data_IF_812479338880
#
_entry.id   IF_812479338880
#
_cell.length_a   1.000
_cell.length_b   1.000
_cell.length_c   1.000
_cell.angle_alpha   90.00
_cell.angle_beta   90.00
_cell.angle_gamma   90.00
#
_symmetry.space_group_name_H-M   'P 1'
#
loop_
_entity.id
_entity.type
_entity.pdbx_description
1 polymer ?
#
# COMPACT_ATOMS: atom_id res chain seq x y z
N UNK A 1 -2.97 -0.02 18.48
CA UNK A 1 -2.34 -0.32 19.67
C UNK A 1 -1.81 1.02 20.68
N UNK A 2 -2.07 2.07 20.27
CA UNK A 2 -2.02 3.59 20.74
C UNK A 2 -3.25 3.70 21.54
N UNK A 3 -4.36 3.30 20.93
CA UNK A 3 -5.56 3.54 21.39
C UNK A 3 -6.35 4.99 20.91
N UNK A 4 -5.38 5.58 19.73
CA UNK A 4 -5.67 6.35 18.89
C UNK A 4 -6.60 5.79 17.76
N UNK A 5 -7.27 7.20 17.49
CA UNK A 5 -8.03 7.14 15.77
C UNK A 5 -7.18 6.72 14.59
N UNK A 6 -7.76 6.41 13.60
CA UNK A 6 -7.41 6.30 12.33
C UNK A 6 -8.43 7.31 11.53
N UNK A 7 -8.36 7.19 10.56
CA UNK A 7 -9.27 8.28 9.67
C UNK A 7 -9.44 7.77 8.07
N UNK A 8 -10.06 7.48 7.45
CA UNK A 8 -10.96 8.07 6.06
C UNK A 8 -9.69 6.38 5.43
N UNK A 9 -9.68 5.25 6.30
CA UNK A 9 -8.87 4.16 5.60
C UNK A 9 -9.52 3.25 5.00
N UNK A 10 -10.70 3.36 4.30
CA UNK A 10 -11.10 2.80 3.10
C UNK A 10 -10.94 3.70 2.09
N UNK A 11 -10.83 4.98 1.95
CA UNK A 11 -9.83 5.69 0.91
C UNK A 11 -8.56 4.67 0.48
N UNK A 12 -8.34 4.16 -0.61
CA UNK A 12 -6.71 3.33 -1.17
C UNK A 12 -7.04 3.57 -2.46
N UNK A 13 -5.82 3.95 -2.99
CA UNK A 13 -5.68 4.19 -4.26
C UNK A 13 -4.88 2.80 -5.05
N UNK A 14 -5.63 2.21 -5.68
CA UNK A 14 -4.42 1.24 -6.31
C UNK A 14 -3.79 1.81 -7.76
N UNK A 15 -2.81 1.37 -8.19
CA UNK A 15 -2.09 1.51 -9.39
C UNK A 15 -2.24 0.89 -10.08
N UNK A 16 -2.78 1.09 -11.30
CA UNK A 16 -3.10 0.33 -12.34
C UNK A 16 -2.11 -0.77 -12.85
N UNK A 17 -0.37 -0.53 -12.97
CA UNK A 17 0.77 -1.00 -13.73
C UNK A 17 1.31 -1.67 -12.61
N UNK A 18 1.02 -2.22 -11.66
CA UNK A 18 2.08 -3.14 -10.50
C UNK A 18 2.31 -4.49 -11.78
N UNK A 19 3.84 -4.50 -11.81
CA UNK A 19 4.19 -5.83 -12.37
C UNK A 19 3.66 -6.91 -11.38
N UNK A 20 2.95 -7.93 -12.14
CA UNK A 20 2.34 -9.02 -11.52
C UNK A 20 3.76 -9.87 -11.01
N UNK A 21 3.65 -10.34 -9.84
CA UNK A 21 4.34 -11.74 -9.20
C UNK A 21 5.11 -10.41 -8.16
N UNK A 22 5.55 -9.19 -8.74
CA UNK A 22 6.60 -8.53 -7.78
C UNK A 22 6.08 -6.84 -6.93
N UNK A 23 4.66 -6.74 -7.49
CA UNK A 23 3.99 -5.25 -6.91
C UNK A 23 4.98 -4.41 -7.15
N UNK A 24 5.86 -4.26 -7.92
CA UNK A 24 6.92 -2.90 -8.51
C UNK A 24 5.95 -2.02 -9.42
N UNK A 25 5.62 -0.81 -9.49
CA UNK A 25 4.91 -0.19 -10.12
C UNK A 25 5.50 0.44 -11.27
N UNK A 26 4.68 -0.06 -12.49
CA UNK A 26 5.09 0.80 -13.69
C UNK A 26 4.63 2.42 -13.90
N UNK A 27 5.48 3.42 -13.84
CA UNK A 27 4.67 4.70 -14.05
C UNK A 27 4.02 4.54 -15.07
N UNK A 28 3.10 5.65 -14.62
CA UNK A 28 1.81 6.41 -15.54
C UNK A 28 2.39 6.67 -16.73
N UNK A 29 4.02 7.47 -16.95
CA UNK A 29 4.06 7.98 -17.71
C UNK A 29 4.78 6.85 -18.93
N UNK A 30 4.79 5.60 -18.75
CA UNK A 30 4.48 4.49 -19.51
C UNK A 30 3.27 4.48 -20.72
N UNK A 31 1.85 4.50 -19.66
CA UNK A 31 1.22 4.77 -20.68
C UNK A 31 0.79 6.52 -21.35
N UNK A 32 1.47 7.17 -20.81
CA UNK A 32 1.61 8.57 -21.34
C UNK A 32 2.16 8.71 -22.41
N UNK A 33 3.09 7.83 -22.59
CA UNK A 33 4.54 7.83 -24.09
C UNK A 33 3.28 6.67 -24.99
N UNK A 34 2.59 6.40 -24.61
CA UNK A 34 1.62 5.52 -25.87
C UNK A 34 1.63 3.80 -25.42
N UNK A 35 1.97 3.41 -24.09
CA UNK A 35 1.77 2.26 -23.91
C UNK A 35 0.14 2.12 -23.31
N UNK A 36 0.08 0.80 -24.12
CA UNK A 36 -1.69 0.49 -23.64
C UNK A 36 -2.22 -1.58 -23.37
N UNK A 37 -2.92 -1.12 -22.41
CA UNK A 37 -3.21 -2.88 -21.83
C UNK A 37 -4.17 -3.65 -23.03
N UNK A 38 -3.64 -4.27 -22.45
CA UNK A 38 -4.55 -5.78 -23.41
C UNK A 38 -4.79 -6.98 -22.68
N UNK A 39 -5.92 -7.89 -23.28
CA UNK A 39 -6.49 -9.01 -22.31
C UNK A 39 -5.94 -10.18 -23.63
N UNK A 40 -5.94 -11.42 -22.48
CA UNK A 40 -6.12 -12.93 -23.29
C UNK A 40 -6.72 -12.37 -24.68
N UNK A 41 -7.33 -11.97 -25.07
CA UNK A 41 -8.28 -12.04 -26.32
C UNK A 41 -7.39 -10.91 -28.49
N UNK A 42 -6.57 -9.99 -27.08
CA UNK A 42 -5.57 -9.09 -27.78
C UNK A 42 -6.72 -7.74 -28.20
N UNK A 43 -7.71 -7.45 -27.03
CA UNK A 43 -8.27 -6.58 -27.04
C UNK A 43 -7.86 -5.48 -26.16
N UNK A 44 -7.47 -4.39 -27.04
CA UNK A 44 -7.65 -3.00 -25.91
C UNK A 44 -8.27 -2.73 -25.18
N UNK A 45 -8.85 -3.15 -24.33
CA UNK A 45 -9.64 -3.40 -23.53
C UNK A 45 -10.17 -1.82 -23.00
N UNK A 46 -9.36 -1.04 -23.13
CA UNK A 46 -9.61 0.35 -22.27
C UNK A 46 -9.95 1.51 -23.54
N UNK A 47 -10.46 0.81 -24.88
CA UNK A 47 -10.97 1.72 -25.62
C UNK A 47 -12.63 1.72 -25.68
N UNK A 48 -13.26 0.36 -25.12
CA UNK A 48 -14.39 -0.13 -24.56
C UNK A 48 -14.73 0.44 -23.09
N UNK A 49 -13.79 0.65 -22.17
CA UNK A 49 -14.14 1.29 -21.00
C UNK A 49 -13.94 3.02 -20.39
N UNK A 50 -13.31 3.48 -21.40
CA UNK A 50 -12.77 4.55 -21.72
C UNK A 50 -12.17 5.26 -22.66
N UNK A 51 -14.02 5.13 -23.95
CA UNK A 51 -13.61 5.74 -25.43
C UNK A 51 -13.01 7.19 -25.37
N UNK A 52 -12.61 7.75 -24.98
CA UNK A 52 -12.22 9.43 -24.73
C UNK A 52 -10.83 9.41 -24.12
N UNK A 53 -10.49 8.53 -23.39
CA UNK A 53 -9.01 8.39 -22.28
C UNK A 53 -8.38 7.60 -22.39
N UNK A 54 -8.99 6.54 -22.88
CA UNK A 54 -8.55 5.12 -23.43
C UNK A 54 -7.75 4.71 -21.99
N UNK A 55 -5.89 4.39 -22.08
CA UNK A 55 -5.17 3.75 -21.29
C UNK A 55 -5.00 5.26 -20.67
N UNK A 56 -5.42 6.48 -21.10
CA UNK A 56 -5.14 7.62 -19.78
C UNK A 56 -6.21 7.86 -19.10
N UNK A 57 -7.18 7.18 -18.26
CA UNK A 57 -8.22 7.62 -17.75
C UNK A 57 -7.79 7.63 -16.50
N UNK A 58 -7.97 8.34 -15.44
CA UNK A 58 -7.74 7.80 -14.48
C UNK A 58 -7.71 6.59 -13.55
N UNK A 59 -6.18 6.07 -12.52
CA UNK A 59 -6.22 5.15 -11.91
C UNK A 59 -6.84 3.73 -11.96
N UNK A 60 -8.42 4.34 -10.82
CA UNK A 60 -9.66 3.90 -10.55
C UNK A 60 -10.20 3.53 -11.74
N UNK A 61 -10.18 4.30 -12.99
CA UNK A 61 -11.17 3.43 -13.73
C UNK A 61 -10.43 2.31 -14.30
N UNK A 62 -9.11 2.51 -14.67
CA UNK A 62 -8.05 1.48 -15.21
C UNK A 62 -7.75 0.62 -14.25
N UNK A 63 -7.91 1.05 -13.47
CA UNK A 63 -7.63 -0.51 -12.08
C UNK A 63 -9.09 -1.18 -12.25
N UNK A 64 -10.10 -0.84 -12.42
CA UNK A 64 -11.75 -1.38 -12.44
C UNK A 64 -11.41 -2.49 -13.58
N UNK A 65 -11.13 -1.54 -14.80
CA UNK A 65 -11.61 -2.32 -16.09
C UNK A 65 -10.72 -3.58 -16.00
N UNK A 66 -9.22 -3.51 -15.35
CA UNK A 66 -8.48 -4.59 -15.35
C UNK A 66 -8.74 -5.50 -14.26
N UNK A 67 -9.53 -5.21 -13.71
CA UNK A 67 -10.22 -6.12 -12.69
C UNK A 67 -11.42 -7.01 -13.65
N UNK A 68 -12.21 -5.99 -14.04
CA UNK A 68 -13.36 -7.07 -14.56
C UNK A 68 -12.97 -7.56 -15.89
N UNK A 69 -11.65 -7.30 -16.59
CA UNK A 69 -11.34 -8.36 -16.99
C UNK A 69 -10.88 -9.32 -16.51
N UNK A 70 -10.46 -9.64 -15.83
CA UNK A 70 -9.92 -10.48 -15.07
C UNK A 70 -10.46 -11.71 -14.69
N UNK A 71 -11.70 -10.84 -13.93
CA UNK A 71 -13.04 -11.91 -13.19
C UNK A 71 -13.66 -12.10 -14.83
N UNK A 72 -13.78 -11.67 -15.85
CA UNK A 72 -15.06 -12.20 -16.21
C UNK A 72 -13.56 -13.33 -17.58
N UNK A 73 -12.65 -13.56 -16.77
CA UNK A 73 -12.08 -14.94 -17.60
C UNK A 73 -11.19 -14.32 -18.40
N UNK A 74 -11.00 -13.26 -19.09
CA UNK A 74 -10.21 -12.32 -20.15
C UNK A 74 -8.91 -12.14 -19.96
N UNK A 75 -7.92 -12.84 -18.57
CA UNK A 75 -6.83 -12.16 -17.91
C UNK A 75 -5.75 -13.18 -19.32
N UNK A 76 -5.03 -12.70 -18.64
CA UNK A 76 -3.68 -13.56 -19.08
C UNK A 76 -2.96 -14.38 -18.43
N UNK A 77 -1.89 -15.36 -19.21
CA UNK A 77 -1.33 -16.19 -18.43
C UNK A 77 -2.44 -17.58 -17.99
N UNK A 78 -1.34 -18.49 -17.34
CA UNK A 78 -2.21 -19.15 -16.71
C UNK A 78 -2.99 -19.83 -15.73
N UNK A 79 -2.85 -18.74 -15.01
CA UNK A 79 -3.82 -18.08 -13.81
C UNK A 79 -5.45 -17.04 -14.24
N UNK A 80 -4.98 -16.63 -15.44
CA UNK A 80 -5.62 -15.40 -16.22
C UNK A 80 -6.23 -14.48 -14.76
N UNK A 81 -4.95 -14.18 -14.18
CA UNK A 81 -5.18 -13.30 -13.31
C UNK A 81 -4.56 -12.15 -13.14
N UNK A 82 -3.65 -11.28 -14.64
CA UNK A 82 -3.31 -10.43 -15.00
C UNK A 82 -3.38 -10.12 -16.05
N UNK A 83 -3.13 -8.86 -16.94
CA UNK A 83 -2.97 -8.45 -17.64
C UNK A 83 -1.83 -8.14 -18.93
N UNK A 84 -1.66 -7.81 -19.77
CA UNK A 84 -0.45 -6.95 -20.62
C UNK A 84 -0.48 -5.31 -20.86
N UNK A 85 0.76 -4.99 -20.55
CA UNK A 85 0.80 -3.71 -20.62
C UNK A 85 2.29 -4.01 -21.94
N UNK A 86 2.10 -2.91 -23.08
CA UNK A 86 2.58 -3.49 -24.43
C UNK A 86 3.39 -2.12 -24.61
N UNK A 87 4.71 -2.05 -24.72
CA UNK A 87 5.47 -1.12 -24.53
C UNK A 87 6.23 -1.25 -26.03
N UNK A 88 6.31 -2.33 -26.65
CA UNK A 88 7.12 -3.06 -27.48
C UNK A 88 7.23 -2.75 -28.84
N UNK A 89 5.88 -2.29 -28.99
CA UNK A 89 5.31 -1.42 -30.08
C UNK A 89 6.31 0.42 -30.56
N UNK A 90 6.61 0.65 -29.26
CA UNK A 90 7.75 1.90 -29.21
C UNK A 90 9.12 1.81 -29.97
N UNK A 91 9.33 2.76 -30.48
CA UNK A 91 10.76 2.60 -30.96
C UNK A 91 11.74 2.72 -29.48
N UNK A 92 13.10 1.41 -29.74
CA UNK A 92 13.94 1.82 -28.81
C UNK A 92 14.39 2.74 -28.15
N UNK A 93 14.51 4.00 -28.76
CA UNK A 93 14.98 5.17 -28.47
C UNK A 93 14.48 6.02 -27.34
N UNK A 94 13.24 5.84 -27.71
CA UNK A 94 11.87 6.40 -26.85
C UNK A 94 12.00 5.25 -25.48
N UNK A 95 12.63 4.56 -25.95
CA UNK A 95 12.13 3.53 -24.23
C UNK A 95 13.61 3.71 -23.51
N UNK A 96 14.36 4.03 -23.86
CA UNK A 96 15.49 4.41 -23.46
C UNK A 96 16.23 5.44 -22.74
N UNK A 97 15.54 6.40 -23.94
CA UNK A 97 15.25 8.37 -23.48
C UNK A 97 14.58 8.53 -22.33
N UNK A 98 12.99 8.35 -22.47
CA UNK A 98 12.12 8.43 -21.76
C UNK A 98 11.64 7.44 -20.64
N UNK A 99 11.77 6.69 -20.71
CA UNK A 99 11.29 5.15 -19.87
C UNK A 99 13.05 4.18 -19.25
N UNK A 100 13.89 5.09 -19.22
CA UNK A 100 14.94 3.78 -18.65
C UNK A 100 14.72 3.53 -17.53
N UNK A 101 14.75 3.34 -16.19
CA UNK A 101 14.03 3.00 -15.12
C UNK A 101 12.92 1.93 -15.41
N UNK A 102 12.11 1.98 -16.36
CA UNK A 102 11.09 1.35 -16.70
C UNK A 102 11.54 0.20 -17.11
N UNK A 103 12.19 -0.23 -18.46
CA UNK A 103 13.47 -1.23 -18.57
C UNK A 103 14.03 -1.83 -17.97
N UNK A 104 14.80 -1.24 -17.10
CA UNK A 104 15.26 -2.42 -16.18
C UNK A 104 14.53 -2.94 -15.22
N UNK A 105 13.70 -2.13 -14.65
CA UNK A 105 12.67 -2.69 -13.89
C UNK A 105 11.64 -4.01 -14.00
N UNK A 106 11.07 -3.76 -15.28
CA UNK A 106 10.40 -4.97 -16.18
C UNK A 106 11.54 -6.13 -16.03
N UNK A 107 12.71 -5.83 -16.46
CA UNK A 107 13.82 -6.86 -16.75
C UNK A 107 14.37 -7.33 -15.16
N UNK A 108 14.20 -6.95 -14.55
CA UNK A 108 14.70 -7.24 -12.96
C UNK A 108 13.62 -8.31 -12.48
N UNK A 109 11.95 -7.59 -11.90
CA UNK A 109 11.27 -8.29 -12.04
C UNK A 109 10.39 -8.83 -12.41
N UNK A 110 10.92 -8.88 -13.77
CA UNK A 110 9.55 -9.73 -14.50
C UNK A 110 10.33 -10.56 -15.24
N UNK A 111 11.72 -10.69 -15.79
CA UNK A 111 12.34 -10.81 -16.98
C UNK A 111 12.10 -10.32 -18.12
N UNK A 112 11.26 -9.66 -18.35
CA UNK A 112 11.22 -8.98 -19.40
C UNK A 112 12.06 -8.13 -20.25
N UNK A 113 11.87 -7.90 -21.23
CA UNK A 113 13.01 -7.24 -22.56
C UNK A 113 11.73 -6.03 -23.06
N UNK A 114 11.39 -5.01 -22.68
CA UNK A 114 10.02 -4.28 -23.07
C UNK A 114 10.27 -3.71 -24.71
N UNK A 115 11.60 -3.97 -25.04
CA UNK A 115 11.51 -3.63 -26.62
C UNK A 115 10.68 -5.05 -27.70
N UNK A 116 10.92 -5.84 -26.85
CA UNK A 116 10.66 -7.81 -27.57
C UNK A 116 9.21 -8.09 -26.79
N UNK A 117 8.32 -7.49 -25.90
CA UNK A 117 7.75 -8.29 -25.30
C UNK A 117 7.05 -7.07 -24.02
N UNK A 118 5.40 -7.63 -23.69
CA UNK A 118 4.66 -7.12 -22.92
C UNK A 118 5.10 -7.47 -21.51
N UNK A 119 4.74 -6.19 -20.76
CA UNK A 119 5.03 -6.50 -19.38
C UNK A 119 3.87 -6.83 -18.79
N UNK A 120 3.77 -7.81 -17.94
CA UNK A 120 2.67 -8.61 -16.63
C UNK A 120 2.24 -7.63 -15.75
N UNK A 121 0.92 -7.32 -15.94
CA UNK A 121 0.63 -6.14 -14.87
C UNK A 121 -1.08 -6.48 -14.02
N UNK A 122 -0.74 -6.33 -12.98
CA UNK A 122 -2.08 -6.03 -12.27
C UNK A 122 -2.48 -4.85 -11.24
N UNK A 123 -3.74 -4.24 -10.96
CA UNK A 123 -3.95 -3.38 -10.06
C UNK A 123 -2.96 -4.01 -8.81
N UNK A 124 -2.00 -3.16 -8.63
CA UNK A 124 -1.76 -2.65 -6.79
C UNK A 124 -1.97 -1.90 -6.15
N UNK A 125 -2.11 -1.65 -4.34
CA UNK A 125 -2.25 -1.41 -3.66
C UNK A 125 -0.40 -0.21 -3.94
N UNK A 126 -1.47 0.93 -3.88
CA UNK A 126 -0.34 2.45 -3.79
C UNK A 126 -0.09 3.54 -3.53
N UNK A 127 -1.22 4.26 -2.54
CA UNK A 127 -1.40 4.78 -1.61
C UNK A 127 -2.70 5.28 -0.73
N UNK A 128 -2.47 5.28 0.32
CA UNK A 128 -3.49 5.21 1.64
C UNK A 128 -3.66 7.07 1.48
N UNK A 129 -5.06 7.31 1.29
CA UNK A 129 -5.64 8.58 0.99
C UNK A 129 -6.04 9.41 3.22
N UNK A 130 -6.35 7.98 3.37
CA UNK A 130 -6.82 7.84 5.34
C UNK A 130 -5.23 7.46 5.63
N UNK A 131 -5.33 7.41 7.07
CA UNK A 131 -3.89 7.84 7.97
C UNK A 131 -4.08 8.11 9.45
N UNK A 132 -3.38 8.55 9.83
CA UNK A 132 -3.17 9.14 11.46
C UNK A 132 -4.06 10.67 11.15
N UNK A 133 -5.44 10.93 11.50
CA UNK A 133 -5.32 12.50 11.87
C UNK A 133 -5.06 13.61 12.28
N UNK A 134 -4.98 14.89 11.37
CA UNK A 134 -3.86 15.45 11.78
C UNK A 134 -5.19 17.08 10.93
N UNK A 135 -4.51 18.50 11.98
CA UNK A 135 -5.10 19.53 11.44
C UNK A 135 -3.92 20.57 10.56
N UNK A 136 -4.18 20.96 10.25
CA UNK A 136 -3.43 21.80 9.26
C UNK A 136 -2.13 22.46 9.93
N UNK A 137 -2.07 21.86 10.95
CA UNK A 137 -0.81 22.30 11.76
C UNK A 137 0.23 21.31 11.86
N UNK A 138 -0.18 19.93 11.07
CA UNK A 138 -0.05 18.55 11.50
C UNK A 138 0.17 17.73 12.58
N UNK A 139 -0.64 18.93 13.82
CA UNK A 139 -0.48 18.31 14.71
C UNK A 139 -2.00 16.96 15.24
N UNK A 140 -1.25 16.05 15.54
CA UNK A 140 -2.28 14.89 15.41
C UNK A 140 -3.41 14.89 16.35
N UNK A 141 -4.35 14.99 16.16
CA UNK A 141 -5.95 15.15 16.83
C UNK A 141 -6.42 13.74 17.20
N UNK A 142 -7.71 13.72 18.05
CA UNK A 142 -8.04 12.77 18.53
C UNK A 142 -9.32 13.09 18.94
N UNK A 143 -10.62 12.26 19.04
CA UNK A 143 -11.70 12.74 19.64
C UNK A 143 -12.03 12.14 20.87
N UNK A 144 -12.52 13.24 21.51
CA UNK A 144 -12.84 13.03 23.31
C UNK A 144 -14.04 13.37 23.55
N UNK A 145 -14.84 13.09 23.93
CA UNK A 145 -16.27 13.87 24.42
C UNK A 145 -16.97 14.06 23.07
N UNK A 146 -16.96 13.57 22.30
CA UNK A 146 -17.24 14.53 20.68
C UNK A 146 -16.57 15.68 20.04
N UNK A 147 -15.16 15.95 21.09
CA UNK A 147 -14.37 16.84 20.38
C UNK A 147 -13.65 16.88 19.74
N UNK A 148 -12.76 17.21 19.29
CA UNK A 148 -11.29 17.28 18.36
C UNK A 148 -10.24 17.61 19.40
N UNK A 149 -9.55 17.27 19.53
CA UNK A 149 -8.21 17.41 20.67
C UNK A 149 -7.19 17.07 20.51
N UNK A 150 -5.59 17.90 20.28
CA UNK A 150 -4.78 17.58 19.62
C UNK A 150 -4.46 16.97 20.84
N UNK A 151 -3.28 15.89 20.17
CA UNK A 151 -2.31 15.10 21.24
C UNK A 151 -1.32 15.32 21.29
N UNK A 152 -0.75 16.08 22.07
CA UNK A 152 0.45 17.00 22.58
C UNK A 152 1.88 16.34 22.33
N UNK A 153 2.74 16.98 21.66
CA UNK A 153 3.72 15.87 20.80
C UNK A 153 4.10 14.98 20.09
N UNK A 154 3.03 14.90 18.64
CA UNK A 154 2.43 14.21 18.03
C UNK A 154 1.97 14.89 17.13
N UNK A 155 2.81 14.43 15.82
CA UNK A 155 2.62 15.28 14.36
C UNK A 155 2.70 14.02 13.38
N UNK A 156 2.00 14.23 12.50
CA UNK A 156 1.90 13.10 11.02
C UNK A 156 2.14 14.20 9.66
N UNK A 157 2.47 13.54 8.79
CA UNK A 157 2.34 14.52 7.48
C UNK A 157 2.82 13.30 6.65
N UNK A 158 2.33 14.02 5.07
CA UNK A 158 2.44 12.69 4.22
C UNK A 158 1.88 11.69 4.15
N UNK A 159 2.18 10.35 3.65
CA UNK A 159 0.94 9.25 3.39
C UNK A 159 0.77 8.88 4.89
N UNK A 160 1.44 9.29 5.83
CA UNK A 160 0.93 8.77 7.40
C UNK A 160 0.03 9.38 8.07
N UNK A 161 0.24 11.16 7.67
CA UNK A 161 -0.85 11.57 8.40
C UNK A 161 -2.20 11.72 7.23
N UNK A 162 -3.29 11.88 8.44
CA UNK A 162 -4.82 12.27 6.77
C UNK A 162 -5.43 13.43 7.53
N UNK A 163 -4.81 14.44 7.01
CA UNK A 163 -5.49 15.98 6.69
C UNK A 163 -6.51 16.02 5.72
N UNK A 164 -6.71 14.79 5.32
CA UNK A 164 -8.07 14.88 4.08
C UNK A 164 -8.30 15.72 2.97
N UNK A 165 -6.81 15.83 2.66
CA UNK A 165 -6.90 17.00 1.43
C UNK A 165 -6.76 15.86 -0.32
N UNK A 166 -6.54 14.78 -0.08
CA UNK A 166 -6.83 13.79 -0.93
C UNK A 166 -8.08 12.92 -1.54
N UNK A 167 -8.87 13.49 -0.49
CA UNK A 167 -10.56 12.90 -0.86
C UNK A 167 -10.24 11.04 -1.14
N UNK A 168 -10.88 10.79 -1.81
CA UNK A 168 -11.29 9.51 -1.97
C UNK A 168 -10.04 8.60 -2.88
N UNK A 169 -9.59 9.68 -3.84
CA UNK A 169 -8.79 9.62 -4.90
C UNK A 169 -7.90 10.71 -5.22
N UNK A 170 -6.43 10.09 -4.66
CA UNK A 170 -5.33 11.61 -4.83
C UNK A 170 -5.06 11.46 -6.29
N UNK A 171 -4.51 12.72 -6.73
CA UNK A 171 -4.12 13.03 -8.01
C UNK A 171 -2.99 12.77 -8.40
N UNK A 172 -2.13 12.81 -9.58
CA UNK A 172 -0.71 11.97 -9.92
C UNK A 172 -0.15 13.13 -9.12
N UNK A 173 1.16 12.86 -8.67
CA UNK A 173 2.09 13.89 -8.26
C UNK A 173 1.56 14.62 -7.15
N UNK A 174 0.66 14.46 -6.41
CA UNK A 174 0.10 15.62 -5.13
C UNK A 174 0.43 15.17 -3.58
N UNK A 175 0.91 13.72 -3.53
CA UNK A 175 1.48 13.21 -2.80
C UNK A 175 2.83 13.94 -2.20
N UNK A 176 3.71 14.29 -3.37
CA UNK A 176 5.24 15.23 -3.47
C UNK A 176 4.96 16.56 -2.80
N UNK A 177 3.38 17.12 -3.38
CA UNK A 177 3.08 18.49 -2.67
C UNK A 177 2.35 18.33 -1.33
N UNK A 178 1.35 17.19 -0.97
CA UNK A 178 1.46 16.56 0.79
C UNK A 178 2.67 16.81 1.36
N UNK A 179 3.96 16.00 0.92
CA UNK A 179 5.20 15.83 1.70
C UNK A 179 5.82 17.05 2.02
N UNK A 180 6.08 18.01 1.19
CA UNK A 180 6.86 19.31 1.29
C UNK A 180 5.66 20.47 1.71
N UNK A 181 4.57 20.69 1.93
CA UNK A 181 3.49 21.35 2.09
C UNK A 181 3.23 21.58 3.58
N UNK A 182 3.13 20.23 4.06
CA UNK A 182 2.84 19.66 5.46
C UNK A 182 4.23 19.23 6.25
N UNK A 183 5.36 18.83 5.35
CA UNK A 183 6.55 19.54 6.36
C UNK A 183 7.65 20.40 6.61
N UNK A 184 6.96 20.68 5.96
CA UNK A 184 7.14 22.87 6.38
C UNK A 184 6.58 23.34 7.33
N UNK A 185 5.12 23.11 7.30
CA UNK A 185 3.85 23.17 8.31
C UNK A 185 4.51 22.88 9.52
N UNK A 186 4.96 21.52 10.11
CA UNK A 186 5.21 20.84 11.02
C UNK A 186 6.63 21.37 11.51
N UNK A 187 7.59 21.61 10.68
CA UNK A 187 8.67 22.55 11.06
C UNK A 187 8.51 23.78 11.72
N UNK A 188 7.53 24.57 10.74
CA UNK A 188 7.46 25.99 11.53
C UNK A 188 6.60 25.36 13.27
N UNK A 189 5.62 25.17 13.03
CA UNK A 189 4.83 24.21 14.03
C UNK A 189 5.58 23.89 15.38
N UNK A 190 6.41 23.05 15.08
CA UNK A 190 7.76 22.70 16.10
C UNK A 190 8.55 23.84 16.27
N UNK A 191 8.76 24.55 15.80
CA UNK A 191 9.82 25.76 16.10
C UNK A 191 8.71 26.77 16.77
N UNK A 192 7.30 26.62 16.97
CA UNK A 192 6.83 27.74 17.54
C UNK A 192 6.55 27.02 19.01
N UNK A 193 5.80 25.89 19.46
CA UNK A 193 6.17 24.91 20.42
C UNK A 193 7.10 24.57 21.22
N UNK A 194 8.04 24.28 20.49
CA UNK A 194 9.36 23.44 21.71
C UNK A 194 10.39 24.55 21.64
N UNK A 195 10.92 24.78 22.76
CA UNK A 195 11.84 25.64 23.44
C UNK A 195 13.02 24.58 23.18
N UNK A 196 14.39 24.76 22.86
CA UNK A 196 15.24 24.37 22.66
C UNK A 196 16.21 23.64 24.69
N UNK A 197 16.37 22.84 24.51
CA UNK A 197 16.78 22.94 26.16
C UNK A 197 15.69 22.57 26.99
N UNK A 198 14.26 22.31 26.40
CA UNK A 198 13.33 21.88 27.57
C UNK A 198 13.41 20.52 28.24
N UNK A 199 13.64 20.11 29.22
CA UNK A 199 13.74 19.13 29.89
C UNK A 199 13.04 18.22 29.57
N UNK A 200 13.12 16.83 29.18
CA UNK A 200 12.16 15.62 28.94
C UNK A 200 11.77 15.13 29.99
N UNK A 201 10.32 14.88 29.86
CA UNK A 201 9.34 13.75 31.38
C UNK A 201 10.45 12.71 31.52
N UNK A 202 10.49 12.65 33.46
CA UNK A 202 11.13 10.75 33.26
C UNK A 202 10.26 9.90 32.81
N UNK A 203 10.55 8.68 32.51
CA UNK A 203 10.09 7.47 32.15
C UNK A 203 9.74 7.03 33.12
N UNK A 204 8.68 6.61 33.14
CA UNK A 204 7.74 5.55 34.56
C UNK A 204 8.98 4.26 34.38
N UNK A 205 9.30 3.91 35.89
CA UNK A 205 9.50 2.77 35.70
C UNK A 205 8.96 1.74 35.48
N UNK A 206 9.42 0.40 34.76
CA UNK A 206 8.84 -0.30 34.08
C UNK A 206 8.31 -0.52 32.80
N UNK A 207 8.18 0.94 31.95
CA UNK A 207 7.97 1.83 31.07
C UNK A 207 7.84 0.46 29.79
N UNK A 208 8.87 -0.01 29.98
CA UNK A 208 9.70 -1.08 28.57
C UNK A 208 9.27 -2.30 28.90
N UNK A 209 8.83 -2.63 29.85
CA UNK A 209 8.25 -4.22 30.76
C UNK A 209 7.57 -4.95 30.06
N UNK A 210 6.21 -3.97 29.57
CA UNK A 210 5.55 -4.64 28.65
C UNK A 210 6.09 -4.72 27.04
N UNK A 211 6.64 -4.13 26.61
CA UNK A 211 7.65 -3.87 25.45
C UNK A 211 8.46 -4.95 25.00
N UNK A 212 9.14 -5.02 25.76
CA UNK A 212 10.40 -6.11 26.20
C UNK A 212 9.60 -7.73 26.51
N UNK A 213 8.34 -8.26 27.39
CA UNK A 213 7.50 -9.05 27.34
C UNK A 213 6.80 -9.18 26.10
N UNK A 214 6.69 -8.49 25.35
CA UNK A 214 5.93 -9.16 24.03
C UNK A 214 6.71 -9.61 22.62
N UNK A 215 8.32 -8.70 22.68
CA UNK A 215 9.02 -9.43 22.24
C UNK A 215 9.70 -10.64 22.40
N UNK A 216 9.49 -10.96 23.43
CA UNK A 216 10.05 -12.41 24.32
C UNK A 216 9.14 -13.32 23.72
N UNK A 217 8.02 -12.81 24.16
CA UNK A 217 6.73 -13.94 23.83
C UNK A 217 6.85 -14.66 22.50
N UNK A 218 6.72 -13.35 21.18
CA UNK A 218 7.07 -13.52 19.77
C UNK A 218 8.15 -14.31 19.53
N UNK A 219 9.28 -13.91 20.42
CA UNK A 219 10.66 -14.44 20.03
C UNK A 219 11.30 -16.24 20.30
N UNK A 220 9.96 -16.12 21.19
CA UNK A 220 10.12 -17.42 22.15
C UNK A 220 8.56 -18.38 21.52
N UNK A 221 8.00 -18.29 20.62
CA UNK A 221 6.92 -18.53 19.93
C UNK A 221 7.27 -20.02 19.05
N UNK A 222 6.42 -21.47 19.89
CA UNK A 222 6.70 -22.61 19.23
C UNK A 222 5.42 -23.20 18.59
N UNK A 223 4.20 -22.30 17.85
CA UNK A 223 3.00 -23.20 17.48
C UNK A 223 3.64 -24.03 16.51
N UNK A 224 2.37 -24.03 15.25
CA UNK A 224 3.04 -25.05 13.90
C UNK A 224 3.14 -23.87 12.90
N UNK A 225 2.50 -23.01 13.04
CA UNK A 225 2.12 -22.04 11.63
C UNK A 225 3.54 -21.34 11.43
N UNK A 226 3.53 -21.10 10.45
CA UNK A 226 4.77 -20.42 10.21
C UNK A 226 4.17 -18.98 9.77
N UNK A 227 5.35 -17.86 10.24
CA UNK A 227 4.84 -16.24 9.69
C UNK A 227 4.48 -15.88 8.39
N UNK A 228 5.63 -16.40 7.80
CA UNK A 228 5.36 -16.32 6.28
C UNK A 228 4.19 -17.28 5.49
N UNK A 229 3.48 -18.31 5.94
CA UNK A 229 2.52 -18.68 5.32
C UNK A 229 1.13 -17.83 6.11
N UNK A 230 0.74 -17.63 7.33
CA UNK A 230 0.09 -16.74 7.86
C UNK A 230 0.15 -15.12 7.13
N UNK A 231 1.55 -14.90 6.69
CA UNK A 231 1.26 -13.66 6.21
C UNK A 231 0.59 -13.61 5.08
N UNK A 232 0.73 -14.56 4.07
CA UNK A 232 0.61 -14.85 2.87
C UNK A 232 -1.15 -15.27 2.84
N UNK A 233 -1.54 -15.74 3.96
CA UNK A 233 -2.70 -16.02 3.87
C UNK A 233 -3.64 -14.59 4.17
N UNK A 234 -3.10 -13.65 4.91
CA UNK A 234 -3.89 -12.21 5.14
C UNK A 234 -3.64 -11.52 3.74
N UNK A 235 -2.16 -11.46 2.94
CA UNK A 235 -2.25 -10.99 1.97
C UNK A 235 -3.55 -11.46 1.00
N UNK A 236 -4.10 -12.89 0.82
CA UNK A 236 -4.34 -12.90 -0.02
C UNK A 236 -6.08 -12.96 0.10
N UNK A 237 -6.69 -13.01 1.67
CA UNK A 237 -7.46 -12.38 2.06
C UNK A 237 -7.91 -10.88 1.82
N UNK A 238 -6.91 -10.00 2.26
CA UNK A 238 -7.29 -8.12 1.89
C UNK A 238 -7.38 -8.49 0.07
N UNK A 239 -6.57 -9.00 -1.05
CA UNK A 239 -6.58 -9.09 -2.26
C UNK A 239 -7.76 -9.31 -2.54
N UNK A 240 -8.83 -10.44 -1.89
CA UNK A 240 -10.18 -11.07 -2.69
C UNK A 240 -11.22 -10.10 -2.20
N UNK A 241 -10.68 -9.42 -0.81
CA UNK A 241 -12.08 -9.14 -0.10
C UNK A 241 -11.76 -7.52 0.00
N UNK A 242 -10.71 -6.81 0.24
CA UNK A 242 -10.47 -5.25 0.19
C UNK A 242 -10.06 -4.73 -0.56
N UNK A 243 -9.73 -5.48 -2.15
CA UNK A 243 -9.19 -4.91 -3.52
C UNK A 243 -9.70 -3.57 -3.86
N UNK A 244 -9.68 -3.76 -4.90
CA UNK A 244 -10.52 -2.74 -5.89
C UNK A 244 -11.96 -2.78 -5.88
N UNK A 245 -12.26 -3.83 -5.75
CA UNK A 245 -14.36 -4.30 -6.01
C UNK A 245 -14.70 -4.45 -3.84
N UNK A 246 -15.15 -3.80 -3.82
CA UNK A 246 -15.87 -3.37 -2.17
C UNK A 246 -16.88 -4.07 -1.98
N UNK A 247 -17.91 -4.97 -1.49
CA UNK A 247 -19.35 -4.84 -1.12
C UNK A 247 -19.67 -4.85 0.28
N UNK A 248 -20.61 -4.61 0.76
CA UNK A 248 -20.49 -5.24 2.30
C UNK A 248 -20.73 -6.78 2.54
N UNK A 249 -20.97 -7.34 1.51
CA UNK A 249 -21.26 -8.67 1.80
C UNK A 249 -19.67 -9.20 1.72
N UNK A 250 -18.64 -8.70 0.74
CA UNK A 250 -17.06 -9.11 0.31
C UNK A 250 -16.44 -9.05 1.99
N UNK A 251 -16.86 -7.62 2.30
CA UNK A 251 -16.12 -6.95 3.13
C UNK A 251 -15.93 -7.54 4.97
N UNK A 252 -17.74 -7.96 5.21
CA UNK A 252 -18.33 -8.81 6.00
C UNK A 252 -17.51 -10.33 5.89
N UNK A 253 -17.37 -10.82 4.95
CA UNK A 253 -16.64 -12.46 4.80
C UNK A 253 -15.11 -12.08 5.04
N UNK A 254 -14.55 -11.10 4.21
CA UNK A 254 -13.15 -10.82 4.42
C UNK A 254 -12.98 -10.09 5.85
N UNK A 255 -13.45 -9.43 6.80
CA UNK A 255 -13.35 -9.72 8.09
C UNK A 255 -13.35 -10.63 9.02
N UNK A 256 -14.01 -11.79 9.08
CA UNK A 256 -14.54 -13.19 9.05
C UNK A 256 -12.76 -14.16 9.04
N UNK A 257 -12.45 -13.94 8.00
CA UNK A 257 -11.39 -13.94 7.41
C UNK A 257 -10.29 -13.60 8.67
N UNK A 258 -10.08 -12.85 8.22
CA UNK A 258 -8.91 -11.43 9.23
C UNK A 258 -9.46 -12.09 10.92
N UNK A 259 -10.22 -12.30 11.07
CA UNK A 259 -10.28 -12.81 12.92
C UNK A 259 -9.87 -13.92 13.08
N UNK A 260 -10.40 -15.43 11.73
CA UNK A 260 -9.66 -16.60 11.96
C UNK A 260 -8.28 -16.42 12.16
N UNK A 261 -7.39 -15.25 11.06
CA UNK A 261 -5.98 -14.94 10.96
C UNK A 261 -5.87 -14.61 12.29
N UNK A 262 -6.35 -13.91 12.90
CA UNK A 262 -5.86 -13.48 14.11
C UNK A 262 -6.16 -13.97 14.75
N UNK A 263 -6.50 -15.30 15.63
CA UNK A 263 -6.93 -16.53 16.05
C UNK A 263 -5.50 -17.10 15.99
N UNK A 264 -5.24 -18.01 14.77
CA UNK A 264 -4.30 -18.09 14.38
C UNK A 264 -3.02 -17.66 14.44
N UNK A 265 -2.64 -16.31 14.50
CA UNK A 265 -1.77 -15.88 15.18
C UNK A 265 -0.97 -16.02 16.64
N UNK A 266 -1.81 -16.80 17.35
CA UNK A 266 -1.28 -17.72 18.30
C UNK A 266 -0.40 -18.78 18.29
N UNK A 267 -0.18 -19.50 17.60
CA UNK A 267 -0.11 -21.06 17.09
C UNK A 267 1.45 -20.47 15.98
N UNK A 268 1.45 -19.38 15.81
CA UNK A 268 2.68 -19.30 15.02
C UNK A 268 3.87 -19.63 15.74
N UNK A 269 4.72 -20.25 14.80
CA UNK A 269 6.64 -20.65 15.17
C UNK A 269 7.50 -19.77 14.65
N UNK A 270 8.52 -19.54 15.37
CA UNK A 270 9.51 -18.42 15.15
C UNK A 270 10.74 -19.52 15.64
N UNK A 271 11.27 -19.71 14.35
CA UNK A 271 12.62 -20.76 14.37
C UNK A 271 14.15 -20.14 15.15
N UNK A 272 14.16 -18.58 13.98
CA UNK A 272 15.61 -18.01 14.22
C UNK A 272 15.29 -17.25 15.29
N UNK A 273 15.75 -17.01 17.13
CA UNK A 273 15.63 -16.49 17.44
C UNK A 273 16.84 -15.57 17.83
N UNK A 274 17.65 -15.20 16.91
CA UNK A 274 18.31 -14.45 17.14
C UNK A 274 17.85 -12.98 16.70
N UNK A 275 18.72 -11.40 17.22
CA UNK A 275 18.25 -10.21 17.28
C UNK A 275 19.27 -9.60 16.13
N UNK A 276 19.40 -10.23 15.51
CA UNK A 276 20.72 -9.83 14.33
C UNK A 276 20.14 -10.08 13.00
N UNK A 277 19.71 -9.33 12.30
CA UNK A 277 19.21 -9.99 10.47
C UNK A 277 18.28 -10.89 10.70
N UNK A 278 17.12 -10.86 11.80
CA UNK A 278 16.40 -11.46 12.06
C UNK A 278 15.02 -11.22 11.27
N UNK A 279 14.57 -10.79 9.79
CA UNK A 279 13.38 -10.46 9.61
C UNK A 279 12.15 -11.32 9.58
N UNK A 280 11.96 -12.66 9.82
CA UNK A 280 11.19 -13.28 10.06
C UNK A 280 10.68 -12.75 11.67
N UNK A 281 11.05 -12.56 12.95
CA UNK A 281 10.92 -12.20 14.07
C UNK A 281 10.63 -10.53 13.50
N UNK A 282 10.87 -10.02 12.76
CA UNK A 282 10.27 -8.05 12.37
C UNK A 282 9.27 -8.98 11.92
N UNK A 283 8.62 -9.11 10.83
CA UNK A 283 7.72 -9.78 10.31
C UNK A 283 6.61 -10.19 11.04
N UNK A 284 7.09 -10.97 12.03
CA UNK A 284 6.00 -11.57 13.22
C UNK A 284 5.70 -10.34 13.88
N UNK A 285 6.32 -9.64 14.54
CA UNK A 285 5.92 -8.21 15.59
C UNK A 285 4.87 -7.39 14.68
N UNK A 286 5.07 -6.96 12.87
CA UNK A 286 4.43 -6.24 12.49
C UNK A 286 3.35 -7.48 11.87
N UNK A 287 3.03 -8.43 11.54
CA UNK A 287 2.04 -9.33 11.89
C UNK A 287 1.17 -9.10 13.02
N UNK A 288 1.43 -8.70 13.57
CA UNK A 288 0.64 -9.33 15.34
C UNK A 288 -0.15 -7.58 15.39
N UNK A 289 0.06 -6.38 14.55
CA UNK A 289 -0.30 -4.79 14.30
C UNK A 289 -1.33 -4.88 13.21
N UNK A 290 -0.97 -5.47 12.05
CA UNK A 290 -2.12 -5.67 10.76
C UNK A 290 -2.84 -6.59 10.91
N UNK A 291 -2.82 -7.74 11.34
CA UNK A 291 -4.34 -8.14 11.96
C UNK A 291 -5.31 -8.04 13.38
#
# INVERSE_FOLDING_TARGET
RAGMQLKDMEFVQFHPTGIYGAGCLITEGARGEGGYLVNSEGERFMERYAPSAKDLASRDVVSRSMTMEIRAGRGVGPKKDHVFLHLNHLPPEILHERLPGISETAKIFSGVDVTKEPIPVLPTVHYNMGGIPTNYHTEVVTLKDGKQIVVPGLMAIGEAGCVSVHGANRLGSNSLLDLVVFGRAAAHRAAEIIKPGTPHKKLKSGVLDPIIARLDKIRNAKGSISVADLRLKMQRTMQDHAAVFRTKEVLEEGRELIDSIRNEYNEISVTDRSMIWNSDLVEALELANLI
#
